data_IF_602735745418
#
_entry.id   IF_602735745418
#
_cell.length_a   1.000
_cell.length_b   1.000
_cell.length_c   1.000
_cell.angle_alpha   90.00
_cell.angle_beta   90.00
_cell.angle_gamma   90.00
#
_symmetry.space_group_name_H-M   'P 1'
#
loop_
_entity.id
_entity.type
_entity.pdbx_description
1 polymer ?
#
# COMPACT_ATOMS: atom_id res chain seq x y z
N UNK A 1 34.99 -17.01 -2.61
CA UNK A 1 34.90 -15.89 -2.81
C UNK A 1 33.61 -14.57 -2.80
N UNK A 2 33.70 -13.50 -2.00
CA UNK A 2 32.58 -12.72 -1.35
C UNK A 2 32.08 -11.80 -2.94
N UNK A 3 31.06 -12.11 -3.60
CA UNK A 3 30.52 -11.56 -4.57
C UNK A 3 30.10 -10.30 -3.81
N UNK A 4 31.03 -9.26 -3.70
CA UNK A 4 30.61 -7.97 -3.10
C UNK A 4 29.95 -7.00 -4.28
N UNK A 5 28.74 -6.72 -4.35
CA UNK A 5 27.94 -5.80 -4.88
C UNK A 5 28.18 -4.37 -4.77
N UNK A 6 28.19 -3.09 -5.69
CA UNK A 6 28.49 -1.78 -5.14
C UNK A 6 26.98 -1.49 -5.79
N UNK A 7 26.25 -0.62 -4.59
CA UNK A 7 25.64 0.06 -5.05
C UNK A 7 25.80 1.67 -4.82
N UNK A 8 25.33 2.32 -6.03
CA UNK A 8 25.50 3.78 -6.42
C UNK A 8 24.41 4.40 -6.65
N UNK A 9 23.95 5.26 -5.98
CA UNK A 9 22.44 6.23 -6.33
C UNK A 9 22.93 7.57 -6.07
N UNK A 10 22.11 8.11 -7.13
CA UNK A 10 21.76 9.80 -6.66
C UNK A 10 20.66 9.91 -5.53
N UNK A 11 21.17 11.19 -4.60
CA UNK A 11 19.94 11.21 -3.96
C UNK A 11 19.78 12.63 -3.48
N UNK A 12 18.80 13.19 -2.95
CA UNK A 12 18.65 14.88 -2.46
C UNK A 12 19.83 15.04 -0.97
N UNK A 13 20.48 15.82 -1.11
CA UNK A 13 21.61 15.81 -0.09
C UNK A 13 20.93 16.65 1.37
N UNK A 14 19.61 16.98 1.12
CA UNK A 14 18.84 17.11 2.49
C UNK A 14 18.30 16.45 2.79
N UNK A 15 17.96 15.05 2.18
CA UNK A 15 17.67 13.73 2.34
C UNK A 15 18.58 12.89 3.07
N UNK A 16 19.36 13.13 2.47
CA UNK A 16 20.53 12.29 3.12
C UNK A 16 21.19 12.80 4.36
N UNK A 17 21.43 13.91 4.50
CA UNK A 17 21.83 14.39 5.74
C UNK A 17 20.20 14.07 7.14
N UNK A 18 19.29 14.43 6.42
CA UNK A 18 18.04 14.19 7.43
C UNK A 18 17.93 12.47 7.84
N UNK A 19 18.17 11.81 6.81
CA UNK A 19 18.29 10.39 6.71
C UNK A 19 18.88 9.58 7.67
N UNK A 20 20.63 10.11 7.66
CA UNK A 20 21.60 9.84 8.23
C UNK A 20 21.50 10.48 9.61
N UNK A 21 21.19 11.39 10.35
CA UNK A 21 20.87 11.92 11.77
C UNK A 21 19.91 10.74 12.34
N UNK A 22 18.71 10.36 11.85
CA UNK A 22 17.65 9.58 12.02
C UNK A 22 18.45 8.13 12.15
N UNK A 23 19.26 7.54 11.29
CA UNK A 23 19.85 6.53 11.58
C UNK A 23 21.14 6.40 12.39
N UNK A 24 21.75 7.50 12.63
CA UNK A 24 22.77 7.31 13.95
C UNK A 24 22.32 7.36 15.25
N UNK A 25 20.94 7.85 15.54
CA UNK A 25 20.45 8.13 17.08
C UNK A 25 19.74 6.73 16.63
N UNK A 26 19.64 5.62 15.79
CA UNK A 26 19.39 4.67 16.06
C UNK A 26 20.84 3.50 16.47
N UNK A 27 21.72 3.72 16.30
CA UNK A 27 23.41 3.78 15.83
C UNK A 27 23.70 2.78 14.89
N UNK A 28 22.83 3.15 13.26
CA UNK A 28 23.26 2.40 12.30
C UNK A 28 23.59 3.45 11.30
N UNK A 29 24.40 3.33 10.57
CA UNK A 29 24.74 3.80 9.28
C UNK A 29 23.81 3.43 8.21
N UNK A 30 24.16 4.56 6.87
CA UNK A 30 23.20 4.48 5.50
C UNK A 30 23.27 2.91 5.21
N UNK A 31 24.40 2.63 5.18
CA UNK A 31 25.06 1.12 4.39
C UNK A 31 24.28 0.04 5.07
N UNK A 32 24.13 0.02 6.32
CA UNK A 32 23.52 -0.94 7.01
C UNK A 32 21.78 -1.06 7.40
N UNK A 33 21.85 -0.05 6.73
CA UNK A 33 19.69 0.76 6.71
C UNK A 33 19.54 0.14 5.04
N UNK A 34 20.46 0.18 4.03
CA UNK A 34 20.45 0.02 2.91
C UNK A 34 20.31 -1.37 2.62
N UNK A 35 21.40 -2.36 3.38
CA UNK A 35 21.45 -3.70 3.78
C UNK A 35 20.20 -4.21 4.32
N UNK A 36 19.48 -3.72 5.23
CA UNK A 36 18.57 -4.00 6.08
C UNK A 36 17.28 -4.02 5.44
N UNK A 37 16.92 -2.94 4.53
CA UNK A 37 16.15 -2.52 3.61
C UNK A 37 16.19 -3.70 2.26
N UNK A 38 17.29 -4.41 1.83
CA UNK A 38 17.21 -5.26 0.60
C UNK A 38 16.59 -6.69 1.55
N UNK A 39 17.41 -6.79 2.80
CA UNK A 39 16.57 -7.89 3.60
C UNK A 39 15.01 -8.07 3.43
N UNK A 40 14.92 -6.90 3.97
CA UNK A 40 13.45 -6.89 4.08
C UNK A 40 12.61 -7.59 2.55
N UNK A 41 13.13 -6.87 1.69
CA UNK A 41 12.25 -7.14 0.41
C UNK A 41 12.58 -8.40 0.03
N UNK A 42 13.91 -9.03 0.48
CA UNK A 42 14.25 -10.35 0.14
C UNK A 42 13.18 -11.27 0.62
N UNK A 43 13.23 -11.44 2.41
CA UNK A 43 12.61 -11.86 3.43
C UNK A 43 10.63 -12.08 2.29
N UNK A 44 10.11 -10.70 2.76
CA UNK A 44 9.18 -10.64 2.38
C UNK A 44 8.51 -10.99 1.43
N UNK A 45 8.91 -11.19 0.35
CA UNK A 45 9.19 -10.50 -1.35
C UNK A 45 8.42 -9.65 -1.78
N UNK A 46 8.57 -8.24 -1.03
CA UNK A 46 7.44 -6.93 -1.70
C UNK A 46 8.08 -6.01 -0.34
N UNK A 47 7.56 -4.70 -0.67
CA UNK A 47 8.30 -3.45 0.13
C UNK A 47 8.19 -4.09 1.46
N UNK A 48 9.04 -3.23 2.01
CA UNK A 48 8.95 -3.08 4.12
C UNK A 48 8.51 -2.45 4.65
N UNK A 49 7.62 -1.52 3.79
CA UNK A 49 6.65 -0.82 4.20
C UNK A 49 5.00 -1.29 3.69
N UNK A 50 4.03 -1.14 3.84
CA UNK A 50 2.52 -0.90 3.48
C UNK A 50 2.44 0.57 2.15
N UNK A 51 2.69 0.42 0.99
CA UNK A 51 2.75 1.30 0.64
C UNK A 51 1.39 1.80 0.49
N UNK A 52 0.99 3.06 1.05
CA UNK A 52 -0.71 3.94 0.92
C UNK A 52 -0.29 5.12 0.29
N UNK A 53 -1.36 5.64 -0.38
CA UNK A 53 -1.40 6.85 -1.06
C UNK A 53 -2.10 7.42 0.37
N UNK A 54 -1.38 9.09 0.00
CA UNK A 54 -2.40 9.55 1.08
C UNK A 54 -3.63 9.63 0.47
N UNK A 55 -4.40 9.88 2.26
CA UNK A 55 -5.98 9.68 2.25
C UNK A 55 -6.43 10.56 0.86
N UNK A 56 -6.47 10.65 -0.03
CA UNK A 56 -7.26 11.64 -1.09
C UNK A 56 -8.65 12.17 -0.12
N UNK A 57 -8.02 13.34 0.11
CA UNK A 57 -9.61 14.48 0.57
C UNK A 57 -10.72 14.02 -0.41
N UNK A 58 -11.94 13.89 -0.15
CA UNK A 58 -12.99 13.61 -1.31
C UNK A 58 -13.35 12.20 -2.15
N UNK A 59 -13.43 11.24 -1.37
CA UNK A 59 -14.59 10.31 -2.35
C UNK A 59 -15.77 10.37 -1.22
N UNK A 60 -16.48 11.38 -1.17
CA UNK A 60 -18.12 10.97 -0.03
C UNK A 60 -18.56 9.77 -1.01
N UNK A 61 -18.23 8.72 -0.32
CA UNK A 61 -19.05 7.37 -0.22
C UNK A 61 -20.48 7.59 0.25
N UNK A 62 -21.01 7.41 -1.30
CA UNK A 62 -22.44 7.54 -0.88
C UNK A 62 -22.32 6.19 -0.63
N UNK A 63 -23.22 5.60 0.49
CA UNK A 63 -23.80 4.54 0.79
C UNK A 63 -24.61 3.69 -0.24
N UNK A 64 -24.18 2.84 -0.39
CA UNK A 64 -25.52 1.78 -1.52
C UNK A 64 -26.45 1.48 -0.47
N UNK A 65 -27.61 2.34 -1.11
CA UNK A 65 -28.96 1.51 -0.42
C UNK A 65 -29.30 0.78 -0.67
N UNK A 66 -28.77 -0.63 -0.11
CA UNK A 66 -29.54 -1.28 -0.74
C UNK A 66 -30.92 -1.73 -0.38
N UNK A 67 -31.75 -1.78 -1.51
CA UNK A 67 -33.47 -1.99 -0.86
C UNK A 67 -33.64 -3.19 -0.90
N UNK A 68 -33.81 -3.62 0.82
CA UNK A 68 -34.19 -5.25 1.25
C UNK A 68 -35.51 -5.72 0.57
N UNK A 69 -35.62 -6.30 -0.29
CA UNK A 69 -36.39 -6.74 -1.06
C UNK A 69 -37.16 -8.04 0.48
N UNK A 70 -38.24 -7.80 0.72
CA UNK A 70 -38.95 -8.47 1.87
C UNK A 70 -39.45 -9.45 1.16
N UNK A 71 -38.73 -11.10 1.88
CA UNK A 71 -39.07 -11.88 1.85
C UNK A 71 -40.64 -12.87 2.20
N UNK A 72 -41.25 -12.19 1.87
CA UNK A 72 -42.89 -12.09 2.18
C UNK A 72 -43.48 -12.02 1.05
N UNK A 73 -43.18 -11.20 -0.09
CA UNK A 73 -43.78 -11.38 -1.64
C UNK A 73 -43.34 -12.59 -2.36
N UNK A 74 -44.45 -13.47 -2.59
CA UNK A 74 -44.70 -14.38 -3.29
C UNK A 74 -43.36 -14.78 -4.77
N UNK A 75 -42.99 -13.55 -4.97
CA UNK A 75 -42.61 -13.60 -6.47
C UNK A 75 -41.19 -12.71 -6.01
N UNK A 76 -40.48 -14.13 -6.56
CA UNK A 76 -38.23 -13.36 -6.57
C UNK A 76 -37.73 -12.95 -7.74
N UNK A 77 -37.57 -11.37 -7.62
CA UNK A 77 -37.40 -11.20 -8.74
C UNK A 77 -36.48 -11.48 -9.68
N UNK A 78 -35.93 -11.76 -11.07
CA UNK A 78 -35.58 -12.08 -11.69
C UNK A 78 -33.96 -11.86 -11.66
N UNK A 79 -32.68 -12.52 -11.88
CA UNK A 79 -31.44 -12.61 -11.22
C UNK A 79 -31.22 -11.00 -11.75
N UNK A 80 -31.63 -10.85 -13.68
CA UNK A 80 -31.76 -9.60 -13.95
C UNK A 80 -32.13 -8.30 -14.00
N UNK A 81 -33.10 -8.25 -13.20
CA UNK A 81 -33.83 -6.77 -12.60
C UNK A 81 -33.16 -6.67 -11.09
N UNK A 82 -32.42 -7.40 -10.30
CA UNK A 82 -31.66 -7.44 -9.24
C UNK A 82 -30.37 -6.82 -9.81
N UNK A 83 -30.47 -6.58 -11.18
CA UNK A 83 -28.56 -6.24 -11.37
C UNK A 83 -29.03 -4.85 -12.32
N UNK A 84 -30.01 -4.75 -13.07
CA UNK A 84 -30.73 -4.05 -13.87
C UNK A 84 -29.81 -2.34 -13.48
N UNK A 85 -29.88 -1.97 -12.08
CA UNK A 85 -29.48 -0.55 -11.90
C UNK A 85 -27.74 -0.40 -11.83
N UNK A 86 -27.11 -1.78 -12.07
CA UNK A 86 -25.86 -2.11 -12.29
C UNK A 86 -24.77 -1.65 -13.31
N UNK A 87 -25.61 -1.32 -14.03
CA UNK A 87 -24.86 -0.60 -15.12
C UNK A 87 -24.15 -1.72 -16.21
N UNK A 88 -23.81 -3.21 -15.74
CA UNK A 88 -23.19 -4.02 -16.63
C UNK A 88 -23.71 -4.39 -17.76
#
# INVERSE_FOLDING_TARGET
>A
MSRTAVITTRIDPTLKANAEQVLAQLGMTTAQAITMFLKQVELNRGLPFTPRLPPQTKHVYKPFKAETFSLSSEVMPDRDELYAERGL
#
